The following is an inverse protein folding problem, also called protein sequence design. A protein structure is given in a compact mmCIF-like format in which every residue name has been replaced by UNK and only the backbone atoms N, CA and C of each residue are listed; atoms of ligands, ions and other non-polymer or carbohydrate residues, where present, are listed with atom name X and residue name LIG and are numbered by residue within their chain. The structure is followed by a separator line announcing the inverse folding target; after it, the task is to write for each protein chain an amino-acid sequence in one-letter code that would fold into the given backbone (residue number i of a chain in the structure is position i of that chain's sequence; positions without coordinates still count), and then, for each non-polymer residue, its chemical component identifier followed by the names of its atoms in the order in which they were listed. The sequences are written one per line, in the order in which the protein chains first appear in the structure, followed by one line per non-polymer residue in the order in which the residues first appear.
data_IF_021716663974
#
_entry.id   IF_021716663974
#
_cell.length_a   1.000
_cell.length_b   1.000
_cell.length_c   1.000
_cell.angle_alpha   90.00
_cell.angle_beta   90.00
_cell.angle_gamma   90.00
#
_symmetry.space_group_name_H-M   'P 1'
#
loop_
_entity.id
_entity.type
_entity.pdbx_description
1 polymer ?
#
# COMPACT_ATOMS: atom_id res chain seq x y z
N UNK A 1 -7.26 9.32 0.36
CA UNK A 1 -8.66 9.28 0.94
C UNK A 1 -9.85 9.78 0.22
N UNK A 2 -9.76 10.92 -0.34
CA UNK A 2 -11.03 10.89 -1.55
C UNK A 2 -11.22 10.94 -2.71
N UNK A 3 -9.88 10.16 -3.66
CA UNK A 3 -10.04 9.28 -4.62
C UNK A 3 -10.97 7.98 -4.35
N UNK A 4 -9.78 7.40 -3.23
CA UNK A 4 -10.22 5.77 -2.82
C UNK A 4 -12.02 5.99 -2.60
N UNK A 5 -12.25 6.55 -2.05
CA UNK A 5 -14.26 7.00 -1.94
C UNK A 5 -14.54 7.22 -2.56
N UNK A 6 -14.48 7.71 -3.77
CA UNK A 6 -14.91 8.21 -5.02
C UNK A 6 -14.85 6.51 -5.76
N UNK A 7 -13.77 6.13 -5.68
CA UNK A 7 -13.50 4.63 -6.23
C UNK A 7 -14.34 3.64 -5.92
N UNK A 8 -14.78 3.43 -4.32
CA UNK A 8 -15.44 2.90 -3.33
C UNK A 8 -17.13 2.89 -3.30
N UNK A 9 -17.42 4.37 -3.92
CA UNK A 9 -18.83 5.10 -3.70
C UNK A 9 -19.42 4.43 -5.34
N UNK A 10 -18.03 4.44 -6.29
CA UNK A 10 -18.53 3.89 -7.67
C UNK A 10 -18.14 2.79 -8.20
N UNK A 11 -17.79 2.01 -6.90
CA UNK A 11 -17.97 0.25 -7.00
C UNK A 11 -18.46 -0.09 -5.99
N UNK A 12 -19.45 -1.20 -6.60
CA UNK A 12 -20.97 -2.05 -5.74
C UNK A 12 -20.10 -2.43 -4.36
N UNK A 13 -20.52 -1.54 -3.17
CA UNK A 13 -19.74 -1.34 -1.64
C UNK A 13 -21.19 -2.51 -1.16
N UNK A 14 -21.14 -3.49 0.05
CA UNK A 14 -22.06 -4.01 1.04
C UNK A 14 -21.89 -3.16 2.17
N UNK A 15 -22.85 -1.62 2.62
CA UNK A 15 -22.75 -1.44 4.19
C UNK A 15 -23.16 -2.70 4.91
N UNK A 16 -22.33 -2.73 5.26
CA UNK A 16 -22.44 -4.08 6.51
C UNK A 16 -23.25 -4.19 7.53
N UNK A 17 -24.29 -2.74 7.70
CA UNK A 17 -25.45 -2.10 8.53
C UNK A 17 -26.43 -2.32 7.62
N UNK A 18 -27.01 -2.26 6.64
CA UNK A 18 -28.04 -2.10 6.19
C UNK A 18 -27.94 -3.43 5.38
N UNK A 19 -29.73 -4.00 5.26
CA UNK A 19 -30.17 -4.92 4.92
C UNK A 19 -30.38 -5.05 3.48
N UNK A 20 -30.17 -6.98 2.88
CA UNK A 20 -30.16 -7.09 1.53
C UNK A 20 -30.60 -6.38 0.60
N UNK A 21 -31.61 -5.57 0.94
CA UNK A 21 -32.60 -4.63 -0.32
C UNK A 21 -32.25 -3.10 -0.75
N UNK A 22 -31.12 -2.59 -0.39
CA UNK A 22 -30.36 -1.67 -0.96
C UNK A 22 -29.28 -1.62 -1.84
N UNK A 23 -29.38 -2.57 -2.80
CA UNK A 23 -28.12 -2.76 -3.47
C UNK A 23 -27.50 -1.76 -4.53
N UNK A 24 -26.81 -0.79 -4.77
CA UNK A 24 -26.28 -0.55 -5.96
C UNK A 24 -25.13 -1.13 -6.24
N UNK A 25 -25.02 -1.60 -7.84
CA UNK A 25 -23.68 -2.36 -8.36
C UNK A 25 -24.02 -3.88 -7.80
N UNK A 26 -22.85 -4.72 -8.93
CA UNK A 26 -22.61 -5.98 -8.71
C UNK A 26 -22.06 -6.78 -7.96
N UNK A 27 -22.44 -7.54 -7.31
CA UNK A 27 -22.33 -8.34 -6.19
C UNK A 27 -21.44 -9.71 -6.08
N UNK A 28 -19.57 -9.31 -5.87
CA UNK A 28 -18.87 -10.05 -6.16
C UNK A 28 -17.93 -10.44 -5.10
N UNK A 29 -17.28 -11.60 -4.66
CA UNK A 29 -16.54 -11.77 -3.57
C UNK A 29 -15.06 -11.02 -3.32
N UNK A 30 -14.71 -10.98 -5.47
CA UNK A 30 -13.69 -10.26 -5.47
C UNK A 30 -13.19 -8.81 -5.15
N UNK A 31 -14.37 -7.95 -4.58
CA UNK A 31 -14.09 -6.73 -4.66
C UNK A 31 -13.66 -6.20 -3.51
N UNK A 32 -13.20 -6.31 -2.39
CA UNK A 32 -12.61 -5.99 -1.32
C UNK A 32 -10.84 -6.72 -1.64
N UNK A 33 -10.79 -7.59 -2.26
CA UNK A 33 -9.36 -7.97 -2.86
C UNK A 33 -8.87 -6.98 -3.86
N UNK A 34 -9.79 -6.22 -4.37
CA UNK A 34 -9.58 -5.87 -5.47
C UNK A 34 -9.22 -4.35 -5.03
N UNK A 35 -9.95 -3.72 -4.06
CA UNK A 35 -9.65 -2.73 -3.65
C UNK A 35 -8.40 -2.06 -2.77
N UNK A 36 -7.78 -3.96 -2.15
CA UNK A 36 -6.95 -3.99 -1.51
C UNK A 36 -5.80 -3.71 -2.34
N UNK A 37 -5.45 -4.59 -3.12
CA UNK A 37 -4.86 -4.55 -4.46
C UNK A 37 -4.62 -2.57 -5.08
N UNK A 38 -5.33 -2.79 -5.21
CA UNK A 38 -5.58 -1.27 -5.93
C UNK A 38 -5.17 -0.25 -5.27
N UNK A 39 -5.32 -0.28 -3.74
CA UNK A 39 -4.53 0.93 -2.70
C UNK A 39 -3.52 0.38 -2.56
N UNK A 40 -2.69 -0.64 -2.79
CA UNK A 40 -1.76 -1.27 -2.50
C UNK A 40 -0.79 -0.45 -3.96
N UNK A 41 -1.27 -1.12 -4.78
CA UNK A 41 -0.33 -0.59 -6.05
C UNK A 41 -0.26 0.52 -6.19
N UNK A 42 -1.62 1.75 -5.69
CA UNK A 42 -1.34 3.43 -5.92
C UNK A 42 -0.42 4.08 -4.47
N UNK A 43 -0.12 2.98 -3.49
CA UNK A 43 0.99 3.66 -2.60
C UNK A 43 2.21 2.96 -2.87
N UNK A 44 2.44 1.94 -3.79
CA UNK A 44 3.75 2.11 -4.04
C UNK A 44 3.90 2.69 -5.05
N UNK A 45 3.77 3.51 -5.90
CA UNK A 45 3.73 4.33 -6.63
C UNK A 45 4.57 5.12 -5.96
N UNK A 46 3.83 6.27 -5.10
CA UNK A 46 4.98 7.50 -4.48
C UNK A 46 5.82 6.76 -3.99
N UNK A 47 6.06 5.51 -3.50
CA UNK A 47 7.37 4.81 -2.75
C UNK A 47 8.42 4.76 -3.68
N UNK A 48 8.05 3.91 -5.12
CA UNK A 48 8.86 3.90 -6.17
C UNK A 48 9.69 5.23 -6.30
N UNK A 49 8.81 6.30 -6.49
CA UNK A 49 9.11 7.70 -7.26
C UNK A 49 10.39 8.36 -5.78
N UNK A 50 9.61 7.79 -4.57
CA UNK A 50 11.00 8.60 -3.38
C UNK A 50 12.34 7.85 -3.29
N UNK A 51 12.06 6.58 -3.69
CA UNK A 51 13.62 5.76 -3.91
C UNK A 51 14.17 6.36 -5.26
N UNK A 52 13.71 6.23 -6.08
CA UNK A 52 13.81 6.93 -7.42
C UNK A 52 14.70 8.15 -7.58
N UNK A 53 13.81 9.37 -6.70
CA UNK A 53 14.33 10.81 -6.61
C UNK A 53 15.68 10.62 -5.98
N UNK A 54 15.39 10.20 -4.71
CA UNK A 54 16.39 10.21 -3.63
C UNK A 54 17.60 9.54 -4.22
N UNK A 55 17.62 8.41 -5.26
CA UNK A 55 18.77 8.30 -5.86
C UNK A 55 19.17 9.04 -7.06
N UNK A 56 18.37 9.64 -7.50
CA UNK A 56 18.49 10.48 -8.18
C UNK A 56 19.11 11.81 -8.07
N UNK A 57 18.80 12.21 -6.97
CA UNK A 57 19.35 13.64 -6.39
C UNK A 57 20.64 13.52 -5.84
N UNK A 58 20.90 12.01 -5.46
CA UNK A 58 22.24 11.98 -4.93
C UNK A 58 23.48 11.94 -6.24
N UNK A 59 22.56 11.43 -7.18
CA UNK A 59 24.07 11.46 -8.49
C UNK A 59 23.62 12.62 -8.74
N UNK A 60 23.24 13.68 -8.46
CA UNK A 60 23.29 15.53 -9.44
C UNK A 60 24.26 16.05 -8.50
N UNK A 61 24.15 15.36 -7.23
CA UNK A 61 24.70 16.15 -6.05
C UNK A 61 24.03 17.38 -5.52
N UNK A 62 22.73 17.30 -5.37
CA UNK A 62 21.57 17.85 -5.12
C UNK A 62 21.91 18.10 -3.31
N UNK A 63 21.78 19.05 -2.34
CA UNK A 63 22.13 19.26 -1.14
C UNK A 63 21.29 18.29 -0.35
N UNK A 64 21.34 17.61 0.68
CA UNK A 64 20.57 16.83 1.26
C UNK A 64 20.33 15.66 0.58
N UNK A 65 20.85 15.11 -0.55
CA UNK A 65 20.42 14.04 -1.12
C UNK A 65 21.67 12.66 -1.12
N UNK A 66 21.88 12.08 -0.05
CA UNK A 66 23.34 10.64 -0.91
C UNK A 66 22.84 9.37 -0.86
N UNK A 67 24.16 8.82 -1.51
CA UNK A 67 23.71 7.22 -1.56
C UNK A 67 23.64 6.73 -0.26
N UNK A 68 24.01 7.09 0.86
CA UNK A 68 23.64 6.18 2.13
C UNK A 68 21.89 6.35 2.38
N UNK A 69 21.86 7.54 1.97
CA UNK A 69 20.18 7.87 2.68
C UNK A 69 19.21 7.34 2.02
N UNK A 70 19.50 7.32 0.04
CA UNK A 70 18.61 6.82 -0.64
C UNK A 70 19.05 5.09 -0.27
N UNK A 71 19.87 4.28 -0.13
CA UNK A 71 19.65 2.60 0.03
C UNK A 71 19.04 2.43 1.59
N UNK A 72 19.03 3.42 2.27
CA UNK A 72 18.44 3.14 3.59
C UNK A 72 17.12 3.44 3.59
N UNK A 73 16.48 4.49 2.94
CA UNK A 73 15.19 4.19 2.47
C UNK A 73 14.60 3.43 1.45
N UNK A 74 15.38 2.82 0.57
CA UNK A 74 14.86 1.56 -0.20
C UNK A 74 14.82 0.21 0.59
N UNK A 75 15.82 0.71 1.73
CA UNK A 75 15.92 -0.98 2.48
C UNK A 75 14.57 -0.63 3.62
N UNK A 76 14.41 0.40 3.93
CA UNK A 76 12.96 0.78 5.11
C UNK A 76 11.54 0.22 4.32
N UNK A 77 11.25 0.62 2.32
CA UNK A 77 10.43 0.25 1.70
C UNK A 77 10.67 -1.09 1.40
N UNK A 78 11.56 -2.07 1.40
CA UNK A 78 11.89 -3.01 1.29
C UNK A 78 11.25 -3.83 2.29
N UNK A 79 11.59 -3.56 3.91
CA UNK A 79 10.76 -4.56 4.76
C UNK A 79 9.51 -3.95 5.09
N UNK A 80 8.72 -2.98 4.60
CA UNK A 80 7.39 -3.13 4.76
C UNK A 80 6.39 -3.37 3.52
N UNK A 81 7.01 -3.51 2.56
CA UNK A 81 6.50 -4.01 1.14
C UNK A 81 6.05 -5.79 0.85
N UNK A 82 6.99 -6.61 1.82
CA UNK A 82 6.73 -7.74 2.54
C UNK A 82 5.30 -8.02 3.25
N UNK A 83 5.18 -7.51 4.31
CA UNK A 83 3.54 -7.13 5.27
C UNK A 83 2.46 -7.04 3.72
N UNK A 84 3.11 -6.23 2.85
CA UNK A 84 1.89 -5.49 2.07
C UNK A 84 1.78 -6.66 0.82
N UNK A 85 3.06 -7.34 0.39
CA UNK A 85 2.44 -8.27 -0.23
C UNK A 85 1.95 -9.66 0.10
N UNK A 86 2.19 -9.47 1.29
CA UNK A 86 1.29 -10.90 1.77
C UNK A 86 -0.25 -10.32 2.56
N UNK A 87 -0.61 -9.44 2.87
CA UNK A 87 -2.10 -8.53 2.23
C UNK A 87 -3.02 -8.69 1.47
N UNK A 88 -2.19 -8.63 0.12
CA UNK A 88 -2.15 -9.34 -1.59
C UNK A 88 -2.66 -11.11 -1.15
N UNK A 89 -1.75 -11.32 -0.79
CA UNK A 89 -1.37 -13.25 -1.44
C UNK A 89 -2.35 -13.58 -0.34
N UNK A 90 -2.17 -13.53 1.10
CA UNK A 90 -2.94 -14.35 1.98
C UNK A 90 -4.86 -14.66 1.86
N UNK A 91 -5.33 -13.51 1.51
CA UNK A 91 -6.77 -13.41 1.03
C UNK A 91 -6.84 -14.34 -0.48
N UNK A 92 -6.07 -13.82 -1.23
CA UNK A 92 -6.43 -14.70 -2.52
C UNK A 92 -6.29 -16.08 -2.31
N UNK A 93 -5.16 -16.69 -1.49
CA UNK A 93 -5.27 -18.36 -1.04
C UNK A 93 -6.55 -18.73 -0.19
N UNK A 94 -7.20 -17.74 0.64
CA UNK A 94 -8.28 -17.98 1.22
C UNK A 94 -9.82 -18.04 0.19
N UNK A 95 -9.29 -17.20 -0.97
CA UNK A 95 -10.44 -17.35 -1.73
C UNK A 95 -10.10 -18.89 -2.72
N UNK A 96 -9.41 -19.51 -2.14
CA UNK A 96 -9.02 -20.67 -3.30
C UNK A 96 -8.24 -20.26 -4.26
N UNK A 97 -7.12 -19.67 -4.40
CA UNK A 97 -5.75 -19.52 -5.87
C UNK A 97 -5.20 -19.91 -5.04
N UNK A 98 -4.32 -20.60 -5.85
CA UNK A 98 -2.90 -21.41 -5.58
C UNK A 98 -2.22 -21.18 -4.73
N UNK A 99 -1.36 -21.54 -4.10
CA UNK A 99 -0.02 -21.01 -3.52
C UNK A 99 0.93 -20.45 -3.99
N UNK A 100 1.22 -20.62 -5.27
CA UNK A 100 2.48 -19.96 -6.29
C UNK A 100 1.58 -18.71 -7.10
N UNK A 101 -0.03 -18.75 -7.46
CA UNK A 101 -0.40 -17.84 -8.13
C UNK A 101 -0.86 -16.54 -6.89
N UNK A 102 -0.87 -16.98 -5.75
CA UNK A 102 -0.97 -15.87 -5.23
C UNK A 102 -0.09 -15.30 -4.21
N UNK A 103 1.76 -16.04 -4.02
CA UNK A 103 2.58 -15.76 -4.10
C UNK A 103 2.78 -14.31 -5.09
N UNK A 104 2.55 -14.86 -6.45
CA UNK A 104 3.11 -14.18 -7.82
C UNK A 104 2.02 -13.04 -8.10
N UNK A 105 1.13 -13.13 -7.28
CA UNK A 105 -0.25 -11.71 -7.40
C UNK A 105 0.24 -10.88 -6.35
N UNK A 106 0.73 -11.42 -5.23
CA UNK A 106 1.09 -10.53 -4.03
C UNK A 106 2.63 -9.68 -4.74
N UNK A 107 3.79 -10.48 -5.07
CA UNK A 107 4.71 -9.56 -5.87
C UNK A 107 4.03 -8.46 -6.96
N UNK A 108 3.14 -9.06 -7.88
CA UNK A 108 2.69 -7.82 -9.08
C UNK A 108 1.98 -7.11 -8.45
N UNK A 109 1.40 -7.36 -7.71
CA UNK A 109 1.19 -5.63 -7.07
C UNK A 109 1.57 -4.64 -6.56
N UNK A 110 2.84 -4.63 -6.58
CA UNK A 110 4.08 -4.17 -6.27
C UNK A 110 5.73 -3.66 -7.44
N UNK A 111 4.55 -4.11 -8.74
CA UNK A 111 5.42 -3.83 -10.10
C UNK A 111 5.49 -3.08 -10.77
N UNK A 112 4.40 -1.88 -10.16
CA UNK A 112 4.73 0.03 -10.11
C UNK A 112 5.85 0.54 -9.62
N UNK A 113 6.66 0.15 -8.65
CA UNK A 113 7.47 0.15 -7.70
C UNK A 113 8.97 0.95 -8.48
N UNK A 114 9.30 -0.54 -9.53
CA UNK A 114 10.56 -0.45 -10.21
C UNK A 114 10.34 0.90 -11.30
N UNK A 115 9.29 0.81 -12.00
CA UNK A 115 8.56 1.80 -12.74
C UNK A 115 8.84 2.86 -12.68
N UNK A 116 8.34 2.94 -11.27
CA UNK A 116 7.75 4.70 -10.79
C UNK A 116 9.52 5.14 -9.99
N UNK A 117 10.23 4.00 -10.19
CA UNK A 117 11.71 4.59 -9.15
C UNK A 117 12.74 4.88 -10.91
N UNK A 118 12.36 4.17 -11.36
CA UNK A 118 13.03 4.25 -12.90
C UNK A 118 12.41 5.69 -13.34
N UNK A 119 11.37 5.96 -13.40
CA UNK A 119 10.63 7.48 -13.48
C UNK A 119 11.24 8.59 -12.69
N UNK A 120 11.55 8.19 -11.39
CA UNK A 120 11.70 9.15 -10.49
C UNK A 120 13.30 9.59 -10.53
N UNK A 121 13.92 8.40 -10.71
CA UNK A 121 15.85 8.90 -11.36
C UNK A 121 15.79 9.95 -12.68
N UNK A 122 14.95 9.49 -13.58
CA UNK A 122 15.10 10.15 -15.08
C UNK A 122 14.53 11.37 -14.75
N UNK A 123 13.76 11.77 -13.83
CA UNK A 123 12.59 13.04 -13.85
C UNK A 123 12.69 13.55 -12.96
N UNK A 124 13.76 13.34 -11.68
CA UNK A 124 14.50 14.01 -10.54
C UNK A 124 13.56 15.58 -10.47
N UNK A 125 14.34 16.48 -11.20
CA UNK A 125 13.95 17.89 -11.24
C UNK A 125 12.53 18.22 -11.48
N UNK A 126 11.40 17.59 -11.86
CA UNK A 126 10.29 17.82 -12.08
C UNK A 126 9.68 16.99 -10.81
N UNK A 127 9.90 15.50 -10.48
CA UNK A 127 8.90 15.01 -9.32
C UNK A 127 9.32 15.11 -8.05
N UNK A 128 10.74 15.67 -7.65
CA UNK A 128 10.61 16.30 -6.25
C UNK A 128 9.63 17.55 -6.05
N UNK A 129 8.61 18.38 -6.91
CA UNK A 129 8.34 19.44 -6.09
C UNK A 129 6.67 18.62 -5.84
N UNK A 130 6.58 17.85 -6.40
CA UNK A 130 5.37 16.98 -6.53
C UNK A 130 5.08 16.03 -5.39
N UNK A 131 6.69 15.06 -5.46
CA UNK A 131 6.71 13.81 -4.30
C UNK A 131 5.89 14.18 -3.42
N UNK A 132 5.77 15.22 -2.20
CA UNK A 132 5.33 15.61 -1.51
C UNK A 132 3.62 15.07 -1.28
N UNK A 133 3.09 15.79 -2.18
CA UNK A 133 1.91 15.71 -2.69
C UNK A 133 1.55 14.15 -2.74
N UNK A 134 2.28 13.47 -3.69
CA UNK A 134 2.11 12.27 -3.58
C UNK A 134 2.07 10.92 -2.82
N UNK A 135 3.10 11.28 -1.77
CA UNK A 135 3.38 10.44 -0.54
C UNK A 135 1.95 11.04 0.19
N UNK A 136 1.44 12.47 0.52
CA UNK A 136 0.23 12.60 1.42
C UNK A 136 -1.15 11.99 0.47
N UNK A 137 -1.15 11.81 -0.80
CA UNK A 137 -2.25 11.54 -1.34
C UNK A 137 -2.20 9.89 -1.18
N UNK A 138 -0.88 8.74 -1.40
CA UNK A 138 -0.74 7.69 -1.30
C UNK A 138 -0.84 7.04 0.57
N UNK A 139 -0.56 8.21 1.53
CA UNK A 139 -1.07 7.70 2.85
C UNK A 139 -2.03 7.76 3.14
N UNK A 140 -3.20 8.88 2.35
CA UNK A 140 -4.40 8.98 2.17
C UNK A 140 -5.20 8.06 2.04
N UNK A 141 -5.10 7.09 1.30
CA UNK A 141 -5.41 5.93 0.50
C UNK A 141 -5.26 4.60 1.08
N UNK A 142 -3.64 4.53 1.50
CA UNK A 142 -3.88 3.53 2.89
C UNK A 142 -4.82 3.65 4.03
N UNK A 143 -4.78 4.66 4.73
CA UNK A 143 -5.69 4.97 5.77
C UNK A 143 -7.15 4.68 5.31
N UNK A 144 -7.14 5.33 4.25
CA UNK A 144 -8.88 4.40 3.88
C UNK A 144 -9.02 3.30 3.92
N UNK A 145 -8.30 2.52 3.23
CA UNK A 145 -8.38 0.96 2.88
C UNK A 145 -8.41 -0.08 4.23
N UNK A 146 -7.17 0.55 5.60
CA UNK A 146 -7.02 0.16 6.56
C UNK A 146 -8.26 0.23 7.78
N UNK A 147 -8.79 1.33 7.58
CA UNK A 147 -10.03 1.82 8.22
C UNK A 147 -11.08 1.10 7.54
N UNK A 148 -11.58 1.06 6.70
CA UNK A 148 -12.53 0.55 5.60
C UNK A 148 -12.91 -0.77 5.43
N UNK A 149 -12.13 -1.53 4.92
CA UNK A 149 -11.15 -3.22 4.90
C UNK A 149 -10.51 -3.81 5.35
N UNK A 150 -9.18 -3.58 6.66
CA UNK A 150 -8.65 -4.03 7.08
C UNK A 150 -9.25 -4.57 8.70
N UNK A 151 -9.16 -3.19 9.36
CA UNK A 151 -9.69 -3.34 10.68
C UNK A 151 -11.12 -3.82 10.41
N UNK A 152 -12.09 -3.57 9.89
CA UNK A 152 -13.47 -4.66 9.59
C UNK A 152 -13.34 -6.30 9.28
N UNK A 153 -12.38 -6.41 8.75
CA UNK A 153 -12.19 -7.69 8.17
C UNK A 153 -11.38 -8.14 9.47
N UNK A 154 -10.91 -7.86 10.37
CA UNK A 154 -9.86 -9.12 11.73
C UNK A 154 -10.94 -9.02 11.87
N UNK A 155 -12.14 -7.61 12.62
CA UNK A 155 -13.39 -8.13 13.82
C UNK A 155 -14.07 -9.66 13.11
N UNK A 156 -14.44 -9.88 11.88
CA UNK A 156 -15.27 -10.72 11.62
C UNK A 156 -14.92 -12.60 12.14
N UNK A 157 -13.49 -12.31 12.49
CA UNK A 157 -13.22 -13.40 13.08
C UNK A 157 -13.08 -14.21 14.32
N UNK A 158 -13.21 -15.31 14.99
CA UNK A 158 -13.00 -15.10 16.02
C UNK A 158 -11.75 -14.89 17.16
N UNK A 159 -10.69 -14.05 16.72
CA UNK A 159 -9.67 -13.83 16.97
C UNK A 159 -9.43 -12.17 17.01
N UNK A 160 -10.13 -11.64 18.01
CA UNK A 160 -9.99 -10.15 17.87
C UNK A 160 -9.17 -10.09 18.64
N UNK A 161 -8.61 -10.12 19.81
CA UNK A 161 -7.64 -9.73 20.69
C UNK A 161 -6.16 -9.75 19.87
N UNK A 162 -6.07 -11.51 19.08
CA UNK A 162 -4.79 -11.52 18.33
C UNK A 162 -4.40 -10.45 17.31
N UNK A 163 -5.50 -10.23 17.03
CA UNK A 163 -5.23 -9.23 15.37
C UNK A 163 -5.41 -7.74 15.93
N UNK A 164 -5.52 -6.99 17.35
CA UNK A 164 -5.14 -6.33 17.88
C UNK A 164 -3.66 -6.12 17.96
N UNK A 165 -3.27 -7.06 18.90
CA UNK A 165 -2.00 -7.31 19.31
C UNK A 165 -1.02 -7.70 18.07
N UNK A 166 -1.38 -8.09 16.83
CA UNK A 166 -0.69 -8.18 15.70
C UNK A 166 -0.28 -6.71 15.01
N UNK A 167 -1.77 -6.09 14.99
CA UNK A 167 -2.05 -4.37 14.63
C UNK A 167 -1.08 -3.51 15.41
N UNK A 168 -0.88 -3.64 16.84
CA UNK A 168 0.11 -2.67 17.83
C UNK A 168 1.75 -3.87 17.02
N UNK A 169 2.03 -4.56 17.12
CA UNK A 169 3.03 -5.17 16.94
C UNK A 169 3.80 -4.60 15.32
N UNK A 170 2.85 -5.08 14.41
CA UNK A 170 3.20 -5.03 13.13
C UNK A 170 3.32 -3.30 13.29
N UNK A 171 3.04 -2.08 13.64
CA UNK A 171 2.85 -0.84 14.03
C UNK A 171 4.14 -0.48 14.37
N UNK A 172 4.25 -1.00 15.70
CA UNK A 172 5.44 -0.60 16.81
C UNK A 172 6.37 -1.00 15.85
N UNK A 173 6.92 -1.84 15.05
CA UNK A 173 7.70 -2.92 13.90
C UNK A 173 7.98 -1.26 13.42
N UNK A 174 7.09 -0.99 11.81
CA UNK A 174 7.20 -0.01 11.28
C UNK A 174 7.62 1.44 11.95
N UNK A 175 6.97 1.47 13.03
CA UNK A 175 7.77 2.85 13.47
C UNK A 175 9.40 2.67 14.12
N UNK A 176 9.38 1.87 14.30
CA UNK A 176 11.15 1.10 14.92
C UNK A 176 11.89 1.14 13.57
N UNK A 177 11.49 1.12 12.55
CA UNK A 177 12.14 0.83 11.08
C UNK A 177 12.69 2.55 10.68
N UNK A 178 11.01 3.06 10.40
CA UNK A 178 11.22 4.77 10.52
C UNK A 178 12.17 5.43 11.14
N UNK A 179 11.85 5.64 12.35
CA UNK A 179 12.97 6.12 13.57
C UNK A 179 14.84 5.10 12.94
N UNK A 180 14.93 4.24 12.73
CA UNK A 180 15.91 3.35 12.86
C UNK A 180 16.70 3.79 11.41
N UNK A 181 16.01 4.17 10.25
CA UNK A 181 16.51 4.46 9.34
C UNK A 181 15.73 5.44 8.40
N UNK A 182 15.64 6.54 9.16
CA UNK A 182 15.64 7.76 8.57
C UNK A 182 14.91 8.62 9.69
#
# INVERSE_FOLDING_TARGET
ALFIFILDKTTPHLHINFGDNETEGLKTAWHRTTLLILAITLHNIPEGLAVGVLFGAAALGIDGASFPGAITLAIGIGIQNFPEGMAVAIPLRRQGVSRFKSFWYGQLSAIVEPIAGLAGVLLVVFIQPVLPFALAFAAGAMIYVVVEEVIPETQRDKFTDLAVLGFIGGFLVMMILDVALG
#
